data_IF_462358442424
#
_entry.id   IF_462358442424
#
_cell.length_a   1.000
_cell.length_b   1.000
_cell.length_c   1.000
_cell.angle_alpha   90.00
_cell.angle_beta   90.00
_cell.angle_gamma   90.00
#
_symmetry.space_group_name_H-M   'P 1'
#
loop_
_entity.id
_entity.type
_entity.pdbx_description
1 polymer ?
#
# COMPACT_ATOMS: atom_id res chain seq x y z
N UNK A 1 -38.58 -48.70 40.51
CA UNK A 1 -37.91 -48.89 39.99
C UNK A 1 -37.17 -47.76 39.11
N UNK A 2 -36.58 -46.73 39.32
CA UNK A 2 -36.01 -46.08 38.28
C UNK A 2 -35.65 -46.14 37.28
N UNK A 3 -36.13 -46.30 36.25
CA UNK A 3 -35.50 -46.02 34.57
C UNK A 3 -35.05 -44.75 34.00
N UNK A 4 -33.69 -45.21 34.13
CA UNK A 4 -32.86 -44.35 33.73
C UNK A 4 -33.22 -44.23 31.85
N UNK A 5 -33.62 -43.07 31.55
CA UNK A 5 -33.50 -42.68 30.26
C UNK A 5 -31.99 -42.09 29.62
N UNK A 6 -31.78 -43.86 29.11
CA UNK A 6 -30.06 -43.20 28.35
C UNK A 6 -30.65 -42.16 26.69
N UNK A 7 -30.76 -41.39 26.70
CA UNK A 7 -30.30 -40.78 25.90
C UNK A 7 -29.16 -40.70 24.75
N UNK A 8 -29.24 -41.54 23.92
CA UNK A 8 -28.73 -41.55 22.79
C UNK A 8 -28.20 -40.76 21.68
N UNK A 9 -26.90 -39.62 21.87
CA UNK A 9 -26.64 -39.04 21.49
C UNK A 9 -26.46 -39.15 19.58
N UNK A 10 -27.43 -39.13 18.93
CA UNK A 10 -26.64 -39.56 17.15
C UNK A 10 -25.60 -38.83 17.07
N UNK A 11 -24.04 -39.98 17.20
CA UNK A 11 -23.08 -39.50 16.34
C UNK A 11 -23.41 -39.56 15.13
N UNK A 12 -23.27 -38.23 14.11
CA UNK A 12 -23.51 -38.00 12.95
C UNK A 12 -22.25 -38.53 12.18
N UNK A 13 -22.41 -39.54 10.78
CA UNK A 13 -21.48 -40.31 10.62
C UNK A 13 -20.20 -39.10 10.33
N UNK A 14 -18.93 -40.17 10.34
CA UNK A 14 -18.12 -39.21 10.64
C UNK A 14 -17.61 -38.86 9.15
N UNK A 15 -17.57 -39.28 7.89
CA UNK A 15 -17.68 -39.13 7.03
C UNK A 15 -18.24 -37.73 6.43
N UNK A 16 -19.64 -37.72 7.14
CA UNK A 16 -20.58 -36.18 7.33
C UNK A 16 -19.71 -35.06 7.64
N UNK A 17 -18.98 -35.58 8.87
CA UNK A 17 -18.35 -34.28 9.73
C UNK A 17 -17.54 -34.17 8.74
N UNK A 18 -16.53 -34.96 8.39
CA UNK A 18 -15.41 -34.39 7.34
C UNK A 18 -15.37 -34.01 6.33
N UNK A 19 -16.75 -33.86 5.39
CA UNK A 19 -17.20 -33.42 4.33
C UNK A 19 -17.87 -32.05 4.70
N UNK A 20 -18.36 -31.84 5.69
CA UNK A 20 -18.64 -30.69 6.21
C UNK A 20 -17.66 -29.52 6.52
N UNK A 21 -16.75 -30.20 7.24
CA UNK A 21 -15.58 -29.61 7.74
C UNK A 21 -14.76 -29.35 6.41
N UNK A 22 -14.36 -29.80 5.48
CA UNK A 22 -13.67 -29.62 4.30
C UNK A 22 -14.31 -28.50 3.49
N UNK A 23 -15.36 -28.87 3.59
CA UNK A 23 -16.45 -27.54 2.62
C UNK A 23 -16.08 -26.50 3.18
N UNK A 24 -16.12 -25.78 4.53
CA UNK A 24 -16.01 -24.97 5.69
C UNK A 24 -14.19 -24.26 5.61
N UNK A 25 -13.66 -25.39 5.47
CA UNK A 25 -12.38 -24.96 5.24
C UNK A 25 -11.90 -24.21 3.58
N UNK A 26 -12.23 -25.03 2.41
CA UNK A 26 -12.44 -24.59 1.31
C UNK A 26 -13.04 -23.28 1.02
N UNK A 27 -14.39 -22.74 1.86
CA UNK A 27 -15.14 -21.54 1.73
C UNK A 27 -14.15 -20.48 2.74
N UNK A 28 -13.77 -20.73 3.91
CA UNK A 28 -12.97 -19.97 4.68
C UNK A 28 -11.83 -19.47 3.56
N UNK A 29 -10.96 -20.25 3.05
CA UNK A 29 -9.77 -20.80 2.35
C UNK A 29 -10.30 -19.26 1.09
N UNK A 30 -11.67 -19.72 0.69
CA UNK A 30 -11.72 -18.93 -0.83
C UNK A 30 -12.23 -17.61 -0.14
N UNK A 31 -12.84 -17.04 0.53
CA UNK A 31 -12.80 -15.93 1.39
C UNK A 31 -11.94 -15.34 1.66
N UNK A 32 -10.55 -15.56 2.36
CA UNK A 32 -9.18 -15.22 2.82
C UNK A 32 -8.75 -14.68 1.33
N UNK A 33 -8.48 -15.88 0.02
CA UNK A 33 -7.87 -15.65 -0.89
C UNK A 33 -8.39 -14.17 -1.53
N UNK A 34 -9.40 -14.12 -1.79
CA UNK A 34 -11.02 -12.95 -2.20
C UNK A 34 -10.26 -11.38 -1.63
N UNK A 35 -10.47 -11.60 -0.12
CA UNK A 35 -10.12 -10.67 0.72
C UNK A 35 -8.58 -10.01 0.33
N UNK A 36 -7.89 -11.49 0.76
CA UNK A 36 -6.26 -10.57 0.61
C UNK A 36 -5.54 -10.89 -0.50
N UNK A 37 -6.47 -10.76 -1.53
CA UNK A 37 -5.45 -11.07 -2.59
C UNK A 37 -6.06 -10.31 -3.82
N UNK A 38 -7.50 -10.90 -4.21
CA UNK A 38 -7.88 -11.18 -5.51
C UNK A 38 -8.85 -9.59 -5.27
N UNK A 39 -9.57 -9.15 -4.39
CA UNK A 39 -9.81 -8.44 -4.58
C UNK A 39 -9.24 -6.79 -5.11
N UNK A 40 -7.93 -6.20 -4.68
CA UNK A 40 -7.35 -5.10 -5.69
C UNK A 40 -7.11 -5.43 -6.70
N UNK A 41 -7.00 -6.83 -7.47
CA UNK A 41 -7.29 -7.20 -9.05
C UNK A 41 -8.39 -6.59 -9.94
N UNK A 42 -9.20 -7.29 -8.91
CA UNK A 42 -11.51 -6.93 -9.65
C UNK A 42 -11.11 -5.31 -9.56
N UNK A 43 -10.55 -4.81 -8.37
CA UNK A 43 -11.07 -3.17 -8.29
C UNK A 43 -10.57 -2.23 -8.98
N UNK A 44 -9.10 -2.44 -9.06
CA UNK A 44 -7.99 -1.74 -10.05
C UNK A 44 -8.08 -2.22 -11.29
N UNK A 45 -8.45 -3.25 -11.83
CA UNK A 45 -8.77 -3.63 -13.09
C UNK A 45 -9.87 -2.79 -14.09
N UNK A 46 -10.86 -2.27 -13.05
CA UNK A 46 -12.42 -1.16 -13.88
C UNK A 46 -11.81 0.24 -14.12
N UNK A 47 -10.70 0.40 -13.31
CA UNK A 47 -9.94 1.79 -13.33
C UNK A 47 -9.15 1.78 -15.02
N UNK A 48 -9.43 3.45 -15.09
CA UNK A 48 -8.69 3.52 -16.90
C UNK A 48 -7.83 5.26 -16.33
N UNK A 49 -7.22 5.36 -16.95
CA UNK A 49 -6.29 6.34 -17.46
C UNK A 49 -7.29 7.38 -18.41
N UNK A 50 -8.07 8.59 -17.82
CA UNK A 50 -8.89 9.52 -18.22
C UNK A 50 -7.85 9.98 -19.85
N UNK A 51 -8.88 9.80 -20.93
CA UNK A 51 -8.60 10.59 -22.06
C UNK A 51 -8.23 11.96 -22.46
N UNK A 52 -6.94 12.75 -22.52
CA UNK A 52 -6.32 13.89 -22.32
C UNK A 52 -6.73 14.29 -23.78
N UNK A 53 -7.52 15.15 -24.04
CA UNK A 53 -7.71 15.43 -25.58
C UNK A 53 -6.37 16.95 -25.64
N UNK A 54 -5.60 16.28 -26.37
CA UNK A 54 -4.50 17.59 -26.67
C UNK A 54 -5.23 18.65 -27.24
N UNK A 55 -4.95 19.62 -26.11
CA UNK A 55 -4.94 21.47 -26.26
C UNK A 55 -4.83 22.02 -27.65
N UNK A 56 -5.87 21.92 -28.32
CA UNK A 56 -6.16 23.14 -29.24
C UNK A 56 -4.86 23.63 -28.98
N UNK A 57 -4.57 24.35 -30.05
CA UNK A 57 -3.10 25.06 -30.80
C UNK A 57 -1.54 24.45 -30.19
N UNK A 58 -1.05 23.72 -31.10
CA UNK A 58 0.11 24.11 -31.78
C UNK A 58 0.30 23.33 -33.43
N UNK A 59 0.21 25.11 -34.00
CA UNK A 59 0.39 23.97 -35.55
C UNK A 59 1.62 23.63 -35.74
N UNK A 60 2.17 22.57 -36.44
CA UNK A 60 3.57 22.15 -36.60
C UNK A 60 4.12 21.20 -35.83
N UNK A 61 4.03 19.69 -36.37
CA UNK A 61 4.85 18.47 -35.86
C UNK A 61 5.59 18.54 -34.83
N UNK A 62 4.52 17.94 -34.02
CA UNK A 62 5.03 17.46 -32.53
C UNK A 62 4.46 15.83 -31.89
N UNK A 63 5.35 15.24 -32.41
CA UNK A 63 5.16 13.43 -31.64
C UNK A 63 3.99 13.49 -30.97
N UNK A 64 3.12 12.76 -30.59
CA UNK A 64 2.13 12.85 -30.15
C UNK A 64 2.61 12.48 -29.02
N UNK A 65 3.07 13.31 -27.56
CA UNK A 65 3.42 13.06 -26.27
C UNK A 65 2.55 12.62 -25.27
N UNK A 66 2.74 10.87 -25.68
CA UNK A 66 1.50 10.48 -24.41
C UNK A 66 1.08 11.05 -22.96
N UNK A 67 0.74 11.48 -22.67
CA UNK A 67 0.06 11.80 -21.68
C UNK A 67 0.63 11.28 -20.44
N UNK A 68 1.31 11.93 -19.47
CA UNK A 68 1.58 11.91 -18.18
C UNK A 68 0.28 11.16 -17.42
N UNK A 69 1.07 9.69 -17.49
CA UNK A 69 0.18 8.76 -16.11
C UNK A 69 0.92 9.14 -14.71
N UNK A 70 -0.02 10.20 -13.52
CA UNK A 70 0.38 10.77 -12.81
C UNK A 70 -0.29 9.46 -11.69
N UNK A 71 0.16 8.32 -10.62
CA UNK A 71 -0.77 8.20 -9.07
C UNK A 71 -0.14 9.50 -8.42
N UNK A 72 -1.08 9.84 -7.19
CA UNK A 72 -0.95 10.36 -6.38
C UNK A 72 -1.68 9.58 -5.00
N UNK A 73 -0.63 9.39 -4.47
CA UNK A 73 -0.85 8.88 -2.41
C UNK A 73 -0.62 9.68 -1.59
N UNK A 74 -0.96 9.64 -0.43
CA UNK A 74 -0.69 10.26 0.92
C UNK A 74 -0.96 9.75 2.19
N UNK A 75 -0.51 9.80 3.36
CA UNK A 75 -0.95 9.31 4.47
C UNK A 75 -0.48 7.78 4.82
N UNK A 76 0.12 6.91 4.09
CA UNK A 76 0.48 6.14 4.19
C UNK A 76 0.52 5.27 5.93
N UNK A 77 1.13 6.22 6.43
CA UNK A 77 0.91 6.06 7.92
C UNK A 77 2.06 4.69 8.38
N UNK A 78 3.10 4.18 7.94
CA UNK A 78 3.95 2.92 8.02
C UNK A 78 4.18 2.97 9.83
N UNK A 79 3.44 1.94 10.32
CA UNK A 79 3.42 1.65 12.11
C UNK A 79 4.55 1.37 12.16
N UNK A 80 4.93 2.60 12.90
CA UNK A 80 6.05 2.13 13.77
C UNK A 80 6.02 1.35 15.68
N UNK A 81 7.65 1.64 15.61
CA UNK A 81 8.02 0.30 16.64
C UNK A 81 7.12 0.93 17.76
N UNK A 82 6.74 2.20 18.53
CA UNK A 82 6.64 2.79 19.68
C UNK A 82 5.21 2.31 19.86
N UNK A 83 3.98 2.97 18.92
CA UNK A 83 2.58 2.75 19.15
C UNK A 83 1.90 1.83 18.63
N UNK A 84 2.59 1.05 17.53
CA UNK A 84 1.93 0.04 15.99
C UNK A 84 1.88 -1.18 17.13
N UNK A 85 0.51 -1.83 16.75
CA UNK A 85 -0.07 -3.07 17.26
C UNK A 85 0.75 -4.02 16.44
N UNK A 86 1.55 -4.95 16.32
CA UNK A 86 2.29 -6.13 15.13
C UNK A 86 0.86 -6.46 14.09
N UNK A 87 -0.39 -7.21 14.82
CA UNK A 87 -1.12 -7.60 13.94
C UNK A 87 -1.74 -6.43 12.93
N UNK A 88 -1.84 -5.46 13.33
CA UNK A 88 -2.34 -4.07 12.64
C UNK A 88 -1.40 -3.58 11.47
N UNK A 89 0.19 -3.77 12.15
CA UNK A 89 1.16 -3.91 10.96
C UNK A 89 1.25 -4.86 9.74
N UNK A 90 0.97 -6.05 10.32
CA UNK A 90 0.81 -6.81 9.33
C UNK A 90 -0.06 -7.03 8.42
N UNK A 91 -1.33 -6.90 9.15
CA UNK A 91 -2.19 -7.07 7.60
C UNK A 91 -2.28 -5.29 6.80
N UNK A 92 -2.10 -4.03 7.81
CA UNK A 92 -2.19 -3.10 6.73
C UNK A 92 -0.96 -2.80 5.88
N UNK A 93 0.44 -3.31 6.23
CA UNK A 93 1.39 -3.54 5.29
C UNK A 93 0.99 -4.44 4.35
N UNK A 94 0.30 -5.65 4.41
CA UNK A 94 0.34 -6.73 3.57
C UNK A 94 -0.75 -5.85 2.39
N UNK A 95 -2.37 -5.14 2.88
CA UNK A 95 -2.95 -4.57 2.32
C UNK A 95 -2.58 -3.29 1.14
N UNK A 96 -1.24 -2.19 1.59
CA UNK A 96 -0.65 -1.39 0.54
C UNK A 96 0.14 -2.03 -0.01
N UNK A 97 0.73 -3.12 0.10
CA UNK A 97 1.58 -3.67 -0.61
C UNK A 97 1.08 -4.60 -1.99
N UNK A 98 0.00 -4.87 -1.36
CA UNK A 98 -1.16 -5.89 -2.52
C UNK A 98 -1.97 -4.27 -3.46
N UNK A 99 -2.53 -3.29 -2.55
CA UNK A 99 -2.92 -2.25 -3.31
C UNK A 99 -1.95 -1.74 -4.54
N UNK A 100 -0.67 -1.44 -3.90
CA UNK A 100 0.18 -0.85 -4.53
C UNK A 100 0.95 -1.14 -5.82
N UNK A 101 1.37 -2.48 -5.63
CA UNK A 101 1.92 -3.80 -6.48
C UNK A 101 1.01 -4.05 -8.13
N UNK A 102 -0.23 -4.22 -7.24
CA UNK A 102 -1.32 -4.07 -8.51
C UNK A 102 -1.65 -2.98 -9.34
N UNK A 103 -2.05 -1.71 -8.31
CA UNK A 103 -2.17 -0.58 -9.35
C UNK A 103 -0.82 -0.56 -10.25
N UNK A 104 0.63 -0.35 -9.67
CA UNK A 104 1.92 -0.58 -10.63
C UNK A 104 1.48 -1.73 -11.74
N UNK A 105 1.06 -2.51 -11.67
CA UNK A 105 1.08 -3.59 -12.87
C UNK A 105 0.02 -3.21 -13.90
N UNK A 106 -1.00 -3.17 -13.24
CA UNK A 106 -2.22 -2.97 -14.45
C UNK A 106 -2.44 -1.65 -14.69
N UNK A 107 -1.67 -0.62 -13.99
CA UNK A 107 -1.99 0.82 -14.76
C UNK A 107 -0.99 0.75 -15.25
N UNK A 108 0.30 0.75 -15.07
CA UNK A 108 1.55 1.42 -15.52
C UNK A 108 2.14 2.97 -15.75
N UNK A 109 1.86 3.18 -14.47
CA UNK A 109 2.08 5.11 -14.37
C UNK A 109 3.40 5.29 -14.79
N UNK A 110 3.43 6.70 -14.74
CA UNK A 110 5.05 6.82 -15.71
C UNK A 110 5.40 7.49 -14.02
N UNK A 111 4.87 8.09 -12.88
CA UNK A 111 5.36 8.60 -11.96
C UNK A 111 4.51 8.37 -10.88
N UNK A 112 4.87 8.47 -9.75
CA UNK A 112 3.80 8.18 -8.48
C UNK A 112 4.48 9.07 -7.51
N UNK A 113 3.64 9.77 -7.21
CA UNK A 113 3.48 10.91 -6.00
C UNK A 113 2.96 10.26 -4.47
N UNK A 114 3.98 10.40 -3.72
CA UNK A 114 3.11 10.13 -1.95
C UNK A 114 3.77 11.59 -1.43
N UNK A 115 2.47 12.37 -0.54
CA UNK A 115 2.20 13.56 -0.34
C UNK A 115 2.72 13.85 1.11
N UNK A 116 3.72 13.33 1.63
CA UNK A 116 4.00 12.73 3.20
C UNK A 116 3.06 11.96 3.95
N UNK A 117 3.40 12.03 5.37
CA UNK A 117 2.92 11.11 6.31
C UNK A 117 2.81 9.50 6.01
N UNK A 118 4.75 9.14 5.36
CA UNK A 118 5.21 8.13 5.22
C UNK A 118 4.92 7.47 6.08
N UNK A 119 5.63 7.72 7.22
CA UNK A 119 5.77 7.02 8.54
C UNK A 119 5.36 7.90 9.68
N UNK A 120 4.31 6.82 10.35
CA UNK A 120 3.84 7.22 11.75
C UNK A 120 4.25 7.76 12.67
N UNK A 121 5.19 7.42 12.73
CA UNK A 121 6.12 7.79 14.28
C UNK A 121 7.22 8.13 13.67
N UNK A 122 7.63 8.77 12.52
CA UNK A 122 9.02 8.88 12.19
C UNK A 122 9.61 10.36 12.80
N UNK A 123 8.88 11.13 12.98
CA UNK A 123 9.17 12.16 14.36
C UNK A 123 9.56 11.54 15.45
N UNK A 124 9.70 10.67 15.57
CA UNK A 124 9.89 9.66 17.18
C UNK A 124 10.79 8.85 17.07
N UNK A 125 11.34 8.64 15.94
CA UNK A 125 12.09 7.17 15.66
C UNK A 125 13.55 7.29 16.52
N UNK A 126 13.63 6.49 16.86
CA UNK A 126 15.25 5.51 16.77
C UNK A 126 15.82 5.21 15.50
N UNK A 127 17.19 5.87 15.36
CA UNK A 127 17.75 5.49 14.07
C UNK A 127 17.66 4.02 13.45
N UNK A 128 17.94 2.85 14.28
CA UNK A 128 17.56 1.61 14.06
C UNK A 128 16.16 1.81 13.55
N UNK A 129 15.01 2.37 14.60
CA UNK A 129 13.44 2.00 13.89
C UNK A 129 13.45 2.99 12.73
N UNK A 130 13.96 3.58 12.17
CA UNK A 130 14.14 4.43 11.26
C UNK A 130 14.60 3.82 10.12
N UNK A 131 15.38 2.95 10.30
CA UNK A 131 16.60 2.21 9.05
C UNK A 131 15.35 1.06 8.74
N UNK A 132 14.72 0.11 9.79
CA UNK A 132 13.72 -0.72 9.65
C UNK A 132 12.51 0.07 8.94
N UNK A 133 11.85 1.44 9.46
CA UNK A 133 10.95 1.46 8.27
C UNK A 133 11.40 1.98 7.17
N UNK A 134 12.38 2.25 6.55
CA UNK A 134 12.59 2.54 5.01
C UNK A 134 13.22 1.24 4.53
N UNK A 135 13.25 0.40 5.01
CA UNK A 135 13.38 -1.02 4.72
C UNK A 135 11.89 -1.51 4.42
N UNK A 136 10.94 -1.54 4.92
CA UNK A 136 9.63 -1.90 4.56
C UNK A 136 9.00 -1.32 3.42
N UNK A 137 9.19 0.08 3.81
CA UNK A 137 8.78 1.21 2.86
C UNK A 137 9.44 0.58 1.49
N UNK A 138 10.64 0.44 0.71
CA UNK A 138 11.32 0.09 -0.08
C UNK A 138 10.70 -1.23 -0.25
N UNK A 139 10.59 -2.45 0.38
CA UNK A 139 10.01 -3.67 -0.22
C UNK A 139 7.94 -2.95 -0.59
N UNK A 140 7.48 -2.46 0.27
CA UNK A 140 6.11 -1.83 -0.11
C UNK A 140 5.62 -1.42 -1.39
N UNK A 141 6.43 0.01 -1.67
CA UNK A 141 6.34 0.53 -2.61
C UNK A 141 7.42 0.22 -4.10
N UNK A 142 8.04 -1.10 -3.59
CA UNK A 142 8.72 -1.50 -4.71
C UNK A 142 8.71 -1.06 -6.41
N UNK A 143 9.17 -0.52 -6.97
CA UNK A 143 8.81 -0.19 -8.42
C UNK A 143 9.60 -0.39 -9.45
N UNK A 144 9.72 -0.23 -10.87
CA UNK A 144 10.53 -0.70 -11.79
C UNK A 144 11.06 0.98 -11.88
N UNK A 145 11.86 0.79 -12.74
CA UNK A 145 13.23 1.76 -13.64
C UNK A 145 12.18 2.57 -14.43
N UNK A 146 11.18 1.87 -15.06
CA UNK A 146 10.41 2.90 -15.38
C UNK A 146 9.62 3.54 -14.98
N UNK A 147 9.19 3.30 -13.61
CA UNK A 147 7.88 3.98 -12.83
C UNK A 147 8.88 5.13 -11.88
N UNK A 148 8.71 6.40 -11.65
CA UNK A 148 9.47 7.31 -10.73
C UNK A 148 8.66 7.54 -9.93
N UNK A 149 8.69 7.28 -8.66
CA UNK A 149 8.88 7.44 -7.27
C UNK A 149 9.30 8.94 -6.44
N UNK A 150 8.24 9.50 -6.27
CA UNK A 150 8.36 11.03 -5.15
C UNK A 150 8.06 10.64 -4.46
N UNK A 151 8.66 11.04 -3.25
CA UNK A 151 7.78 11.17 -1.76
C UNK A 151 8.80 12.31 -1.26
N UNK A 152 7.84 13.13 -0.89
CA UNK A 152 8.20 14.05 0.15
C UNK A 152 8.04 14.17 1.85
N UNK A 153 8.02 14.92 2.36
CA UNK A 153 8.13 14.21 3.73
C UNK A 153 6.79 15.17 4.12
N UNK A 154 5.94 14.48 5.29
CA UNK A 154 5.05 15.46 5.88
C UNK A 154 5.11 15.50 7.62
N UNK A 155 4.52 15.90 8.39
CA UNK A 155 4.68 16.23 9.95
C UNK A 155 4.72 14.50 10.94
N UNK A 156 4.26 14.06 9.95
CA UNK A 156 4.45 12.39 11.27
C UNK A 156 6.03 11.73 11.02
N UNK A 157 6.46 12.60 9.75
CA UNK A 157 7.65 11.83 9.21
C UNK A 157 8.94 12.90 9.49
N UNK A 158 8.87 14.02 9.80
CA UNK A 158 9.89 14.52 10.14
C UNK A 158 9.41 15.89 11.72
N UNK A 159 8.44 15.60 12.10
CA UNK A 159 7.48 16.73 12.64
C UNK A 159 7.17 17.66 12.52
N UNK A 160 6.48 18.53 13.38
CA UNK A 160 5.91 20.10 12.83
C UNK A 160 6.50 21.11 14.15
N UNK A 161 6.95 21.97 13.54
CA UNK A 161 7.35 23.04 14.37
C UNK A 161 8.80 23.09 15.53
N UNK A 162 7.96 22.49 16.35
CA UNK A 162 9.61 22.53 17.65
C UNK A 162 10.32 21.25 17.48
N UNK A 163 9.36 19.67 16.93
CA UNK A 163 9.56 18.19 16.62
C UNK A 163 10.75 18.76 15.49
N UNK A 164 10.63 19.53 14.34
CA UNK A 164 11.38 19.40 12.95
C UNK A 164 12.58 20.18 13.61
N UNK A 165 13.10 19.17 13.46
CA UNK A 165 15.18 19.23 13.32
C UNK A 165 15.46 19.02 12.49
N UNK A 166 17.01 18.98 12.19
CA UNK A 166 18.25 19.69 11.22
C UNK A 166 18.19 17.45 10.76
N UNK A 167 18.42 17.08 12.16
CA UNK A 167 18.78 15.69 11.92
C UNK A 167 17.54 15.15 11.35
N UNK A 168 16.33 14.97 11.79
CA UNK A 168 15.09 14.54 11.06
C UNK A 168 14.86 14.83 9.66
N UNK A 169 15.13 15.94 8.87
CA UNK A 169 15.01 16.56 7.50
C UNK A 169 16.34 15.89 6.88
N UNK A 170 17.48 15.99 7.10
CA UNK A 170 18.61 15.79 6.44
C UNK A 170 18.37 14.00 6.09
N UNK A 171 17.98 13.41 7.38
CA UNK A 171 17.94 11.81 7.10
C UNK A 171 16.71 11.13 6.15
N UNK A 172 15.60 12.37 6.36
CA UNK A 172 14.52 12.17 5.22
C UNK A 172 14.98 12.25 3.88
N UNK A 173 15.92 13.37 3.61
CA UNK A 173 16.23 13.82 2.35
C UNK A 173 17.41 13.50 1.60
N UNK A 174 18.06 12.49 2.82
CA UNK A 174 19.07 11.37 2.43
C UNK A 174 18.20 10.01 1.84
N UNK A 175 17.08 9.65 2.24
CA UNK A 175 16.55 8.41 1.66
C UNK A 175 15.93 8.57 0.54
N UNK A 176 14.98 9.58 0.42
CA UNK A 176 13.77 9.93 -0.41
C UNK A 176 14.54 10.80 -1.71
N UNK A 177 15.59 11.63 -1.63
CA UNK A 177 16.29 12.66 -2.70
C UNK A 177 15.24 13.67 -2.57
N UNK A 178 14.46 13.86 -1.41
CA UNK A 178 13.71 15.16 -1.42
C UNK A 178 14.35 16.38 -0.89
N UNK A 179 14.15 17.56 -1.62
CA UNK A 179 14.18 18.80 -1.02
C UNK A 179 12.80 19.61 -1.16
N UNK A 180 13.44 20.87 -0.44
CA UNK A 180 11.98 21.74 -0.08
C UNK A 180 11.15 22.33 -0.75
N UNK A 181 11.72 22.57 -2.29
CA UNK A 181 11.42 23.04 -3.54
C UNK A 181 12.12 21.77 -4.40
N UNK A 182 11.75 21.07 -5.11
CA UNK A 182 11.55 20.26 -6.29
C UNK A 182 11.09 20.62 -7.76
N UNK A 183 11.49 21.35 -8.54
CA UNK A 183 10.42 20.97 -10.19
C UNK A 183 10.98 19.70 -10.69
N UNK A 184 9.91 19.06 -10.87
CA UNK A 184 10.05 17.77 -11.56
C UNK A 184 9.34 18.51 -13.21
N UNK A 185 10.03 17.95 -14.28
CA UNK A 185 9.10 17.96 -15.40
C UNK A 185 9.31 16.71 -16.27
N UNK A 186 8.51 15.82 -16.99
CA UNK A 186 8.00 15.19 -17.31
C UNK A 186 7.27 15.15 -18.39
N UNK A 187 7.87 15.14 -19.60
CA UNK A 187 6.62 14.66 -21.02
C UNK A 187 6.05 16.32 -21.28
N UNK A 188 6.99 17.10 -20.99
CA UNK A 188 7.26 18.26 -21.14
C UNK A 188 5.73 19.26 -20.29
N UNK A 189 5.36 18.16 -19.20
CA UNK A 189 4.72 19.05 -18.18
C UNK A 189 5.49 18.97 -16.98
#
# INVERSE_FOLDING_TARGET
>A
MLGSSSTTVKNLPLKRRLCFLLKLVCFVGSVLIFCEFLIYYVVIFQCRWPDVKGGVHMSGKETSASALKAIILADTHLLGEIKGHWLDKLRREWQMERSFQTALWLLQPDIVFILGDVFDEGKWSSPQAWADDVRRFRKMFKHSDFTELVVIAGNHDIGFHYEMTTYKVNRFEKVFNFTSGKLITRKGI
#
